data_IF_759310781815
#
_entry.id   IF_759310781815
#
_cell.length_a   1.000
_cell.length_b   1.000
_cell.length_c   1.000
_cell.angle_alpha   90.00
_cell.angle_beta   90.00
_cell.angle_gamma   90.00
#
_symmetry.space_group_name_H-M   'P 1'
#
loop_
_entity.id
_entity.type
_entity.pdbx_description
1 polymer ?
#
# COMPACT_ATOMS: atom_id res chain seq x y z
N UNK A 1 -2.88 0.94 22.94
CA UNK A 1 -4.23 0.26 23.53
C UNK A 1 -5.40 1.42 24.26
N UNK A 2 -5.11 2.30 24.90
CA UNK A 2 -6.00 3.62 25.04
C UNK A 2 -6.23 4.52 24.05
N UNK A 3 -5.56 4.66 23.20
CA UNK A 3 -5.76 5.72 21.57
C UNK A 3 -7.02 4.70 20.76
N UNK A 4 -6.35 3.40 20.48
CA UNK A 4 -7.86 2.65 19.77
C UNK A 4 -8.58 2.50 19.87
N UNK A 5 -9.18 2.36 21.39
CA UNK A 5 -10.32 2.41 22.55
C UNK A 5 -10.70 3.58 22.25
N UNK A 6 -10.39 4.75 22.43
CA UNK A 6 -10.95 5.71 22.49
C UNK A 6 -11.40 6.07 20.84
N UNK A 7 -10.83 5.30 19.85
CA UNK A 7 -11.34 6.00 18.25
C UNK A 7 -12.59 5.20 18.50
N UNK A 8 -12.93 3.43 18.90
CA UNK A 8 -13.38 2.83 18.80
C UNK A 8 -15.11 3.08 20.06
N UNK A 9 -14.95 4.09 20.78
CA UNK A 9 -16.16 4.26 21.80
C UNK A 9 -16.58 5.28 21.46
N UNK A 10 -15.83 5.99 20.77
CA UNK A 10 -16.51 7.23 19.69
C UNK A 10 -17.23 6.85 18.18
N UNK A 11 -16.93 5.79 18.24
CA UNK A 11 -17.95 4.92 17.07
C UNK A 11 -16.78 5.41 15.48
N UNK A 12 -15.71 5.82 15.42
CA UNK A 12 -14.78 5.81 14.53
C UNK A 12 -14.33 4.64 13.61
N UNK A 13 -14.16 3.60 14.56
CA UNK A 13 -13.29 2.13 14.08
C UNK A 13 -14.42 1.17 14.75
N UNK A 14 -14.03 0.16 14.18
CA UNK A 14 -14.35 -1.04 14.52
C UNK A 14 -13.59 -1.59 15.19
N UNK A 15 -13.85 -2.89 15.91
CA UNK A 15 -13.58 -3.01 17.77
C UNK A 15 -12.15 -3.66 16.92
N UNK A 16 -10.84 -3.00 18.40
CA UNK A 16 -9.82 -2.92 18.00
C UNK A 16 -9.19 -4.17 18.50
N UNK A 17 -9.58 -5.05 19.50
CA UNK A 17 -8.96 -6.09 19.51
C UNK A 17 -9.50 -7.44 18.91
N UNK A 18 -8.88 -7.38 17.47
CA UNK A 18 -9.60 -8.60 16.93
C UNK A 18 -8.57 -9.37 16.11
N UNK A 19 -8.36 -10.39 15.85
CA UNK A 19 -7.43 -11.10 14.51
C UNK A 19 -7.54 -11.34 13.25
N UNK A 20 -9.28 -10.73 13.03
CA UNK A 20 -9.40 -10.66 11.40
C UNK A 20 -9.21 -9.94 10.82
N UNK A 21 -8.72 -10.26 9.68
CA UNK A 21 -8.41 -9.94 8.09
C UNK A 21 -9.26 -9.20 7.56
N UNK A 22 -10.84 -9.43 7.68
CA UNK A 22 -11.86 -9.62 6.36
C UNK A 22 -12.86 -8.54 6.63
N UNK A 23 -13.41 -8.03 6.05
CA UNK A 23 -14.76 -6.69 5.96
C UNK A 23 -16.19 -7.61 6.14
N UNK A 24 -16.52 -7.12 6.77
CA UNK A 24 -18.05 -7.12 5.81
C UNK A 24 -18.52 -6.75 4.80
N UNK A 25 -19.53 -7.89 3.75
CA UNK A 25 -19.99 -7.41 2.38
C UNK A 25 -19.85 -6.17 1.90
N UNK A 26 -21.23 -5.75 2.59
CA UNK A 26 -21.98 -4.17 2.45
C UNK A 26 -20.24 -3.23 2.86
N UNK A 27 -19.30 -3.18 3.65
CA UNK A 27 -18.51 -2.21 3.68
C UNK A 27 -17.47 -2.11 2.04
N UNK A 28 -17.07 -3.81 1.95
CA UNK A 28 -16.52 -3.65 0.76
C UNK A 28 -17.07 -3.02 -0.69
N UNK A 29 -18.39 -3.29 -0.71
CA UNK A 29 -19.08 -2.35 -1.99
C UNK A 29 -19.37 -0.98 -1.45
N UNK A 30 -19.18 -0.41 -0.44
CA UNK A 30 -19.15 0.69 -0.26
C UNK A 30 -17.45 1.64 0.02
N UNK A 31 -16.77 0.61 -0.27
CA UNK A 31 -15.60 1.18 -0.28
C UNK A 31 -14.65 1.01 -1.73
N UNK A 32 -15.84 0.18 -2.68
CA UNK A 32 -15.38 -0.26 -4.22
C UNK A 32 -16.08 0.99 -4.25
N UNK A 33 -16.75 1.57 -4.28
CA UNK A 33 -18.11 3.06 -4.99
C UNK A 33 -16.84 4.15 -4.52
N UNK A 34 -16.69 4.43 -3.30
CA UNK A 34 -15.55 5.28 -2.79
C UNK A 34 -14.43 5.32 -4.05
N UNK A 35 -13.28 3.81 -3.43
CA UNK A 35 -12.67 4.12 -4.62
C UNK A 35 -12.66 4.47 -6.10
N UNK A 36 -13.81 3.89 -6.73
CA UNK A 36 -14.63 4.29 -7.64
C UNK A 36 -14.64 5.34 -8.13
N UNK A 37 -15.63 6.68 -7.26
CA UNK A 37 -15.47 7.77 -7.08
C UNK A 37 -14.49 8.91 -7.48
N UNK A 38 -13.40 7.85 -6.37
CA UNK A 38 -12.46 9.25 -6.22
C UNK A 38 -11.44 9.32 -6.79
N UNK A 39 -11.23 8.02 -7.52
CA UNK A 39 -9.51 7.09 -7.90
C UNK A 39 -9.98 6.74 -9.29
N UNK A 40 -11.23 6.07 -9.86
CA UNK A 40 -11.07 5.68 -10.94
C UNK A 40 -11.71 3.57 -10.73
N UNK A 41 -12.14 3.69 -11.65
CA UNK A 41 -13.03 2.02 -11.26
C UNK A 41 -11.23 0.92 -11.55
N UNK A 42 -10.44 1.31 -12.29
CA UNK A 42 -9.28 0.99 -12.37
C UNK A 42 -8.41 0.74 -11.06
N UNK A 43 -8.39 1.37 -10.29
CA UNK A 43 -7.76 1.42 -8.78
C UNK A 43 -8.78 0.32 -7.89
N UNK A 44 -9.78 -0.13 -8.30
CA UNK A 44 -10.68 -1.26 -7.33
C UNK A 44 -9.73 -2.87 -7.82
N UNK A 45 -9.59 -3.24 -6.59
CA UNK A 45 -8.69 -4.42 -6.37
C UNK A 45 -9.74 -5.97 -6.98
N UNK A 46 -9.03 -6.53 -8.29
CA UNK A 46 -9.47 -7.30 -8.62
C UNK A 46 -9.59 -8.95 -7.59
N UNK A 47 -10.92 -9.22 -7.35
CA UNK A 47 -11.11 -9.93 -6.44
C UNK A 47 -11.61 -9.16 -4.99
N UNK A 48 -11.30 -8.37 -4.69
CA UNK A 48 -11.84 -7.25 -3.42
C UNK A 48 -13.27 -8.28 -2.63
N UNK A 49 -13.74 -8.95 -3.53
CA UNK A 49 -14.87 -9.86 -2.26
C UNK A 49 -14.68 -10.46 -2.21
N UNK A 50 -13.18 -10.92 -2.19
CA UNK A 50 -12.54 -12.49 -1.29
C UNK A 50 -11.79 -12.07 0.24
N UNK A 51 -12.04 -11.11 -0.09
CA UNK A 51 -11.94 -10.14 1.40
C UNK A 51 -13.01 -10.35 2.22
N UNK A 52 -14.40 -10.77 2.00
CA UNK A 52 -15.76 -10.53 2.79
C UNK A 52 -15.48 -11.77 3.68
N UNK A 53 -16.05 -11.60 5.14
CA UNK A 53 -16.54 -12.29 6.17
C UNK A 53 -17.01 -13.55 5.63
N UNK A 54 -16.57 -14.55 5.12
CA UNK A 54 -17.46 -15.76 4.80
C UNK A 54 -17.01 -16.37 3.26
N UNK A 55 -16.48 -15.22 2.64
CA UNK A 55 -15.63 -15.51 1.25
C UNK A 55 -14.96 -16.98 0.92
N UNK A 56 -14.21 -17.70 1.45
CA UNK A 56 -13.83 -18.60 1.99
C UNK A 56 -14.77 -19.28 2.26
N UNK A 57 -15.24 -20.81 1.59
CA UNK A 57 -15.70 -22.03 2.03
C UNK A 57 -14.62 -22.72 2.39
N UNK A 58 -14.74 -23.30 4.03
CA UNK A 58 -14.68 -23.55 4.25
C UNK A 58 -14.93 -25.02 4.54
N UNK A 59 -14.54 -26.40 3.82
CA UNK A 59 -15.05 -27.56 3.88
C UNK A 59 -14.91 -28.29 4.91
N UNK A 60 -14.45 -27.43 6.23
CA UNK A 60 -14.38 -28.56 7.30
C UNK A 60 -15.46 -28.15 8.44
N UNK A 61 -16.00 -28.94 8.57
CA UNK A 61 -17.05 -28.66 10.19
C UNK A 61 -17.41 -27.42 10.47
N UNK A 62 -18.41 -27.49 10.59
CA UNK A 62 -19.34 -26.57 11.60
C UNK A 62 -19.11 -26.05 13.09
N UNK A 63 -17.43 -25.64 13.15
CA UNK A 63 -17.52 -25.09 14.37
C UNK A 63 -18.58 -24.01 14.76
N UNK A 64 -19.24 -23.53 15.28
CA UNK A 64 -19.87 -22.78 16.08
C UNK A 64 -19.34 -21.26 15.85
N UNK A 65 -20.13 -20.66 15.19
CA UNK A 65 -20.07 -19.13 14.23
C UNK A 65 -19.75 -18.31 15.94
N UNK A 66 -18.58 -18.51 16.21
CA UNK A 66 -17.55 -17.14 16.80
C UNK A 66 -18.35 -15.90 16.00
N UNK A 67 -18.58 -15.04 16.61
CA UNK A 67 -19.54 -13.84 16.04
C UNK A 67 -18.01 -13.66 15.08
N UNK A 68 -18.46 -13.31 14.12
CA UNK A 68 -17.35 -13.24 12.84
C UNK A 68 -16.78 -11.53 12.65
N UNK A 69 -15.67 -11.90 13.58
CA UNK A 69 -14.54 -10.26 13.90
C UNK A 69 -14.12 -9.88 13.09
N UNK A 70 -14.78 -8.31 12.56
CA UNK A 70 -14.33 -7.88 11.04
C UNK A 70 -12.91 -7.34 11.49
N UNK A 71 -12.37 -7.26 10.32
CA UNK A 71 -10.49 -6.56 10.56
C UNK A 71 -10.64 -5.03 11.41
N UNK A 72 -10.03 -4.24 12.03
CA UNK A 72 -9.73 -2.97 12.39
C UNK A 72 -10.20 -2.19 10.91
N UNK A 73 -11.21 -1.33 10.72
CA UNK A 73 -11.40 -0.06 9.96
C UNK A 73 -12.36 1.08 10.19
N UNK A 74 -12.32 1.86 9.33
CA UNK A 74 -12.88 2.71 9.70
C UNK A 74 -14.50 2.58 9.47
N UNK A 75 -15.58 2.88 10.52
CA UNK A 75 -17.23 2.51 10.39
C UNK A 75 -17.43 3.77 9.05
N UNK A 76 -16.79 4.62 9.26
CA UNK A 76 -17.37 5.67 7.22
C UNK A 76 -16.20 5.45 7.00
N UNK A 77 -16.47 4.84 5.59
CA UNK A 77 -15.06 5.10 4.51
C UNK A 77 -14.85 6.67 4.01
N UNK A 78 -16.12 7.16 3.78
CA UNK A 78 -16.35 8.85 3.47
C UNK A 78 -15.67 9.58 4.17
N UNK A 79 -15.01 9.47 5.61
CA UNK A 79 -14.10 9.88 6.76
C UNK A 79 -13.38 9.80 6.49
N UNK A 80 -12.06 11.11 5.93
CA UNK A 80 -10.73 10.58 6.09
C UNK A 80 -9.66 11.23 7.44
N UNK A 81 -10.67 12.03 7.76
CA UNK A 81 -9.86 12.30 8.68
C UNK A 81 -11.25 12.33 10.30
N UNK A 82 -10.47 12.60 11.49
CA UNK A 82 -11.56 13.14 12.68
C UNK A 82 -10.75 13.71 13.19
N UNK A 83 -11.26 14.98 14.02
CA UNK A 83 -10.86 15.93 14.34
C UNK A 83 -11.64 16.20 16.25
N UNK A 84 -11.09 16.99 17.30
CA UNK A 84 -10.92 16.63 18.08
C UNK A 84 -10.67 15.65 19.14
N UNK A 85 -9.98 14.53 18.91
CA UNK A 85 -9.85 13.40 19.38
C UNK A 85 -8.23 13.63 20.60
N UNK A 86 -7.62 14.49 19.62
CA UNK A 86 -6.36 14.80 19.79
C UNK A 86 -4.97 14.02 18.71
N UNK A 87 -4.45 14.80 18.33
CA UNK A 87 -3.22 14.34 17.46
C UNK A 87 -2.62 13.25 17.13
N UNK A 88 -2.83 12.35 18.72
CA UNK A 88 -2.30 10.68 18.08
C UNK A 88 -3.45 9.95 17.76
N UNK A 89 -4.60 10.44 17.71
CA UNK A 89 -5.91 9.75 17.58
C UNK A 89 -6.31 10.03 16.27
N UNK A 90 -6.19 11.33 15.73
CA UNK A 90 -6.35 11.41 14.62
C UNK A 90 -5.06 10.79 13.35
N UNK A 91 -4.00 10.74 13.99
CA UNK A 91 -2.90 9.93 13.48
C UNK A 91 -3.34 9.20 13.07
N UNK A 92 -3.39 8.04 13.99
CA UNK A 92 -3.95 6.64 14.40
C UNK A 92 -4.95 6.56 13.06
N UNK A 93 -5.92 6.70 13.26
CA UNK A 93 -7.71 6.99 12.23
C UNK A 93 -6.83 6.86 11.05
N UNK A 94 -5.99 8.06 10.94
CA UNK A 94 -5.51 8.50 9.44
C UNK A 94 -4.91 7.22 8.86
N UNK A 95 -3.66 6.69 9.41
CA UNK A 95 -3.36 5.40 9.09
C UNK A 95 -4.26 4.02 9.06
N UNK A 96 -5.34 3.76 9.78
CA UNK A 96 -6.29 3.13 9.84
C UNK A 96 -6.71 3.28 8.26
N UNK A 97 -7.66 4.31 7.76
CA UNK A 97 -8.29 4.55 7.06
C UNK A 97 -7.89 4.30 5.89
N UNK A 98 -6.28 4.91 5.66
CA UNK A 98 -5.41 4.84 4.38
C UNK A 98 -4.23 3.18 4.34
N UNK A 99 -4.58 2.47 5.48
CA UNK A 99 -4.12 1.09 4.90
C UNK A 99 -5.90 0.14 5.02
N UNK A 100 -6.98 0.67 5.14
CA UNK A 100 -8.00 0.21 4.46
C UNK A 100 -8.47 0.48 3.32
N UNK A 101 -8.53 1.21 2.91
CA UNK A 101 -8.73 1.66 1.33
C UNK A 101 -7.56 1.46 0.83
N UNK A 102 -6.13 0.93 1.22
CA UNK A 102 -4.98 0.46 0.09
C UNK A 102 -5.66 -0.64 0.34
N UNK A 103 -5.63 -1.79 1.00
CA UNK A 103 -5.88 -2.98 0.94
C UNK A 103 -7.16 -3.68 0.06
N UNK A 104 -7.96 -2.43 -0.46
CA UNK A 104 -8.89 -2.65 -1.61
C UNK A 104 -8.73 -2.19 -2.86
N UNK A 105 -7.35 -1.86 -3.06
CA UNK A 105 -7.07 -0.78 -4.32
C UNK A 105 -5.54 -1.90 -4.84
N UNK A 106 -5.98 -1.84 -6.30
CA UNK A 106 -4.59 -2.54 -7.08
C UNK A 106 -3.33 -2.76 -6.78
N UNK A 107 -2.17 -3.31 -6.50
CA UNK A 107 -1.57 -3.43 -6.55
C UNK A 107 -0.52 -2.11 -7.33
N UNK A 108 -0.13 -1.23 -6.82
CA UNK A 108 1.32 -0.47 -7.61
C UNK A 108 2.52 -1.61 -8.64
N UNK A 109 2.42 -0.70 -9.61
CA UNK A 109 3.03 -1.59 -11.15
C UNK A 109 4.64 -0.69 -10.99
N UNK A 110 5.92 -1.26 -11.48
CA UNK A 110 6.51 -0.67 -11.45
C UNK A 110 7.84 -0.78 -12.41
N UNK A 111 8.05 -0.17 -13.36
CA UNK A 111 9.16 -0.40 -14.06
C UNK A 111 10.02 -0.45 -13.89
N UNK A 112 11.02 -1.24 -13.77
CA UNK A 112 12.43 -1.74 -13.34
C UNK A 112 13.70 -1.81 -14.15
N UNK A 113 14.36 -0.98 -14.12
CA UNK A 113 15.62 -1.46 -15.44
C UNK A 113 16.78 -1.17 -14.65
N UNK A 114 17.70 -2.67 -14.52
CA UNK A 114 18.68 -2.24 -13.86
C UNK A 114 20.20 -2.46 -15.14
N UNK A 115 20.83 -1.21 -15.23
CA UNK A 115 22.20 -1.45 -15.63
C UNK A 115 23.62 -2.03 -15.57
N UNK A 116 24.28 -2.66 -15.93
CA UNK A 116 25.08 -3.17 -15.25
C UNK A 116 26.48 -2.29 -16.51
N UNK A 117 27.34 -1.77 -15.65
CA UNK A 117 28.62 -1.18 -15.68
C UNK A 117 29.60 -1.92 -15.39
N UNK A 118 30.18 -2.36 -16.72
CA UNK A 118 31.97 -2.90 -16.61
C UNK A 118 32.84 -2.53 -16.21
N UNK A 119 33.82 -2.49 -15.25
CA UNK A 119 34.73 -1.78 -14.72
C UNK A 119 36.52 -2.71 -15.00
N UNK A 120 37.40 -2.24 -14.30
CA UNK A 120 38.69 -2.78 -14.49
C UNK A 120 38.50 -4.31 -13.56
N UNK A 121 39.78 -5.10 -13.83
CA UNK A 121 39.43 -6.45 -13.03
C UNK A 121 38.11 -7.08 -13.21
N UNK A 122 37.36 -7.10 -14.15
CA UNK A 122 36.12 -7.81 -14.74
C UNK A 122 34.89 -7.33 -13.86
N UNK A 123 35.15 -6.34 -12.88
CA UNK A 123 34.40 -6.03 -11.38
C UNK A 123 33.00 -5.43 -12.45
N UNK A 124 31.47 -5.78 -11.84
CA UNK A 124 30.45 -5.01 -12.45
C UNK A 124 30.01 -4.51 -11.71
N UNK A 125 29.47 -2.98 -11.58
CA UNK A 125 28.81 -2.19 -10.94
C UNK A 125 27.05 -2.41 -11.67
N UNK A 126 26.28 -2.68 -10.60
CA UNK A 126 25.03 -2.52 -10.90
C UNK A 126 24.21 -1.43 -10.01
N UNK A 127 23.29 -0.90 -10.84
CA UNK A 127 22.31 0.27 -10.55
C UNK A 127 20.98 -0.11 -11.26
N UNK A 128 19.92 0.00 -10.33
CA UNK A 128 18.39 -0.07 -10.72
C UNK A 128 17.81 1.13 -10.19
N UNK A 129 17.19 1.65 -11.12
CA UNK A 129 16.59 2.32 -11.31
C UNK A 129 14.91 1.87 -11.58
N UNK A 130 14.02 2.85 -11.02
CA UNK A 130 12.37 1.88 -10.85
C UNK A 130 11.81 3.63 -11.21
N UNK A 131 10.58 3.27 -12.20
CA UNK A 131 9.53 4.28 -12.32
C UNK A 131 7.95 3.99 -12.11
N UNK A 132 7.41 4.34 -11.67
CA UNK A 132 5.92 3.84 -11.44
C UNK A 132 5.47 3.96 -13.12
N UNK A 133 4.47 3.15 -13.61
CA UNK A 133 3.75 2.44 -14.47
C UNK A 133 2.46 2.94 -14.09
N UNK A 134 1.81 2.40 -13.05
CA UNK A 134 0.28 2.64 -11.96
C UNK A 134 0.65 2.79 -10.80
N UNK A 135 0.07 3.92 -10.33
CA UNK A 135 -0.06 4.44 -9.09
C UNK A 135 -0.17 3.26 -7.86
N UNK A 136 -1.54 2.53 -8.54
CA UNK A 136 -2.17 1.45 -7.32
C UNK A 136 -2.82 2.25 -6.18
N UNK A 137 -2.55 1.39 -5.18
CA UNK A 137 -2.62 1.79 -3.98
C UNK A 137 -1.60 2.93 -3.30
N UNK A 138 -0.78 3.13 -3.97
CA UNK A 138 0.08 4.21 -3.23
C UNK A 138 -0.45 5.37 -3.86
N UNK A 139 -1.29 5.73 -4.77
CA UNK A 139 -2.26 7.27 -4.45
C UNK A 139 -2.91 7.38 -3.56
N UNK A 140 -2.69 6.70 -2.48
CA UNK A 140 -2.77 6.95 -1.03
C UNK A 140 -2.13 7.71 -0.56
N UNK A 141 -1.17 7.27 -0.25
CA UNK A 141 -0.05 7.55 0.76
C UNK A 141 1.32 7.98 -0.07
N UNK A 142 1.16 8.28 -1.55
CA UNK A 142 2.03 9.02 -2.48
C UNK A 142 3.25 7.61 -2.54
N UNK A 143 4.05 7.72 -3.37
CA UNK A 143 4.96 7.06 -3.85
C UNK A 143 6.16 7.11 -3.12
N UNK A 144 6.71 6.39 -2.99
CA UNK A 144 7.45 5.97 -2.11
C UNK A 144 9.22 5.72 -2.48
N UNK A 145 9.56 5.74 -4.01
CA UNK A 145 10.61 6.62 -4.85
C UNK A 145 10.18 5.72 -6.71
N UNK A 146 10.44 6.78 -6.60
CA UNK A 146 10.43 7.15 -8.38
C UNK A 146 11.41 8.13 -8.83
N UNK A 147 12.01 7.95 -9.98
CA UNK A 147 13.33 9.07 -10.09
C UNK A 147 12.85 8.30 -11.99
N UNK A 148 11.90 9.46 -12.44
CA UNK A 148 12.11 9.09 -14.05
C UNK A 148 12.78 10.21 -14.53
N UNK A 149 13.54 10.88 -14.15
CA UNK A 149 14.79 11.79 -14.68
C UNK A 149 15.85 10.48 -15.01
N UNK A 150 16.55 10.02 -14.24
CA UNK A 150 17.38 9.58 -13.95
C UNK A 150 16.79 8.41 -14.72
N UNK A 151 16.26 7.21 -14.94
CA UNK A 151 15.65 6.53 -16.01
C UNK A 151 15.97 6.83 -17.35
N UNK A 152 15.23 8.16 -17.70
CA UNK A 152 14.84 8.85 -18.76
C UNK A 152 16.49 8.76 -19.13
N UNK A 153 17.67 9.34 -18.54
CA UNK A 153 19.07 10.03 -18.47
C UNK A 153 19.78 8.41 -18.89
N UNK A 154 19.57 7.29 -17.88
CA UNK A 154 19.74 6.19 -18.22
C UNK A 154 19.70 5.12 -19.53
N UNK A 155 18.61 5.16 -19.83
CA UNK A 155 18.26 4.78 -21.07
C UNK A 155 18.99 5.76 -21.99
N UNK A 156 18.83 6.73 -22.41
CA UNK A 156 19.29 7.02 -23.72
C UNK A 156 20.95 7.31 -23.54
N UNK A 157 21.28 6.90 -22.81
CA UNK A 157 22.73 6.08 -23.13
C UNK A 157 22.93 4.89 -23.79
N UNK A 158 24.07 5.39 -24.95
CA UNK A 158 24.32 4.00 -25.84
C UNK A 158 24.22 2.88 -25.32
N UNK A 159 23.88 1.66 -25.56
CA UNK A 159 24.82 0.42 -25.01
C UNK A 159 26.24 -0.13 -25.69
N UNK A 160 27.31 -0.25 -24.48
CA UNK A 160 28.86 -0.20 -24.83
C UNK A 160 29.29 0.77 -25.15
N UNK A 161 28.80 2.11 -24.55
CA UNK A 161 29.38 3.07 -24.13
C UNK A 161 30.51 3.25 -23.35
N UNK A 162 31.62 3.80 -23.43
CA UNK A 162 32.72 3.86 -22.46
C UNK A 162 32.32 4.95 -21.61
N UNK A 163 32.34 4.71 -20.22
CA UNK A 163 32.04 6.03 -19.51
C UNK A 163 33.30 6.81 -18.90
N UNK A 164 33.58 7.73 -18.54
CA UNK A 164 34.76 8.07 -17.38
C UNK A 164 33.70 8.59 -15.96
N UNK A 165 34.54 8.44 -15.05
CA UNK A 165 33.78 8.48 -13.64
C UNK A 165 34.77 9.91 -13.28
N UNK A 166 34.08 11.10 -12.53
CA UNK A 166 34.69 12.26 -11.74
C UNK A 166 35.09 11.54 -10.86
N UNK A 167 34.39 11.39 -9.78
CA UNK A 167 34.71 11.09 -8.35
C UNK A 167 34.31 9.69 -7.90
N UNK A 168 34.71 8.57 -7.27
CA UNK A 168 34.72 7.95 -6.19
C UNK A 168 34.40 8.09 -4.71
N UNK A 169 33.08 7.87 -4.41
CA UNK A 169 32.96 7.89 -3.14
C UNK A 169 32.64 6.94 -2.34
N UNK A 170 33.61 6.01 -1.37
CA UNK A 170 33.46 4.63 -0.65
C UNK A 170 32.91 4.76 0.70
N UNK A 171 31.90 4.85 0.75
CA UNK A 171 30.75 4.46 2.61
C UNK A 171 31.17 2.73 2.92
N UNK A 172 32.07 2.50 3.83
CA UNK A 172 31.63 1.48 4.71
C UNK A 172 30.74 1.93 5.46
N UNK A 173 29.99 0.82 5.26
CA UNK A 173 28.79 1.01 6.60
C UNK A 173 29.03 -0.41 7.33
N UNK A 174 29.38 -0.28 8.46
CA UNK A 174 29.51 -1.16 9.64
C UNK A 174 28.55 -1.91 10.15
#
# INVERSE_FOLDING_TARGET
MSIAQKLYENGHITYMRTDSKTYSAEFIKNAKNYIKDHYGKEFILKGADSLATGAKKSTKKKDLAQEAHEAIRPTNINMKEVSNLGSSAERLYKLIWENTVESLMEPAIYESKTFHITAPMEAVYKYTVEQIDFEGWQKISGPLTSDPQTMQYLCSIPTKKVLSYKKINSNMTL
#
